data_IF_442611694769
#
_entry.id   IF_442611694769
#
_cell.length_a   1.000
_cell.length_b   1.000
_cell.length_c   1.000
_cell.angle_alpha   90.00
_cell.angle_beta   90.00
_cell.angle_gamma   90.00
#
_symmetry.space_group_name_H-M   'P 1'
#
loop_
_entity.id
_entity.type
_entity.pdbx_description
1 polymer ?
#
# COMPACT_ATOMS: atom_id res chain seq x y z
N UNK A 1 14.06 -12.04 -16.37
CA UNK A 1 12.83 -11.31 -15.93
C UNK A 1 11.98 -12.05 -14.75
N UNK A 2 12.52 -12.48 -13.70
CA UNK A 2 11.89 -13.04 -12.78
C UNK A 2 10.23 -12.26 -12.52
N UNK A 3 9.54 -13.63 -12.24
CA UNK A 3 7.88 -12.73 -12.13
C UNK A 3 8.01 -12.12 -10.66
N UNK A 4 7.51 -11.95 -10.39
CA UNK A 4 7.05 -11.28 -9.29
C UNK A 4 5.65 -11.40 -8.69
N UNK A 5 5.30 -12.98 -8.53
CA UNK A 5 3.79 -12.95 -7.82
C UNK A 5 3.94 -12.29 -5.99
N UNK A 6 4.07 -11.47 -5.92
CA UNK A 6 3.60 -10.91 -4.76
C UNK A 6 3.18 -9.72 -4.76
N UNK A 7 1.60 -9.78 -4.59
CA UNK A 7 0.71 -8.55 -4.30
C UNK A 7 1.32 -7.74 -3.14
N UNK A 8 1.64 -6.42 -3.66
CA UNK A 8 2.14 -5.45 -3.44
C UNK A 8 0.64 -5.32 -2.41
N UNK A 9 -0.41 -5.45 -2.72
CA UNK A 9 -1.66 -5.03 -2.22
C UNK A 9 -2.13 -5.93 -0.71
N UNK A 10 -1.31 -6.77 -0.62
CA UNK A 10 -1.54 -7.89 0.50
C UNK A 10 0.12 -7.52 1.10
N UNK A 11 1.16 -6.90 0.99
CA UNK A 11 2.26 -7.16 1.71
C UNK A 11 1.61 -5.15 2.30
N UNK A 12 1.58 -3.97 1.50
CA UNK A 12 0.39 -3.11 2.26
C UNK A 12 -0.27 -3.38 3.28
N UNK A 13 -1.21 -4.32 3.38
CA UNK A 13 -2.22 -4.99 4.02
C UNK A 13 -1.70 -5.64 5.53
N UNK A 14 -0.85 -6.21 4.90
CA UNK A 14 0.03 -6.83 6.41
C UNK A 14 0.66 -5.46 7.09
N UNK A 15 1.58 -4.74 6.56
CA UNK A 15 2.20 -3.94 7.01
C UNK A 15 0.95 -3.04 7.78
N UNK A 16 0.05 -2.56 7.03
CA UNK A 16 -0.85 -1.83 8.12
C UNK A 16 -1.55 -2.20 9.19
N UNK A 17 -1.50 -3.60 8.99
CA UNK A 17 -2.44 -4.72 10.15
C UNK A 17 -1.51 -4.93 11.31
N UNK A 18 -0.16 -4.84 11.49
CA UNK A 18 0.84 -4.59 12.14
C UNK A 18 1.04 -3.89 12.62
N UNK A 19 1.07 -2.09 12.04
CA UNK A 19 0.72 -1.15 12.76
C UNK A 19 0.07 -0.81 13.48
N UNK A 20 -1.49 -1.06 12.98
CA UNK A 20 -2.81 -1.30 13.66
C UNK A 20 -2.46 -1.92 15.36
N UNK A 21 -1.73 -2.77 15.12
CA UNK A 21 -1.76 -3.99 16.17
C UNK A 21 -0.77 -3.43 17.17
N UNK A 22 0.23 -2.26 16.88
CA UNK A 22 1.11 -1.92 17.67
C UNK A 22 1.09 -0.47 18.12
N UNK A 23 0.29 -0.03 17.45
CA UNK A 23 0.28 1.42 17.61
C UNK A 23 -1.63 2.21 18.09
N UNK A 24 -2.64 1.41 17.87
CA UNK A 24 -4.14 1.34 17.85
C UNK A 24 -4.50 2.58 17.05
N UNK A 25 -3.74 3.21 16.05
CA UNK A 25 -3.90 4.19 15.07
C UNK A 25 -3.75 4.14 13.45
N UNK A 26 -4.04 4.46 12.46
CA UNK A 26 -4.40 4.78 11.56
C UNK A 26 -3.06 5.25 10.96
N UNK A 27 -1.82 5.17 10.42
CA UNK A 27 -1.19 5.23 9.32
C UNK A 27 -1.55 7.09 8.84
N UNK A 28 -0.87 8.43 8.72
CA UNK A 28 -1.24 9.40 7.75
C UNK A 28 -0.97 8.72 6.06
N UNK A 29 -0.67 8.11 5.51
CA UNK A 29 -0.43 7.61 4.31
C UNK A 29 1.08 6.64 4.24
N UNK A 30 0.30 6.42 2.76
CA UNK A 30 1.62 5.35 1.83
C UNK A 30 1.96 6.18 1.19
N UNK A 31 3.41 5.87 0.58
CA UNK A 31 4.07 6.80 -0.28
C UNK A 31 4.91 5.35 -1.04
N UNK A 32 4.22 5.54 -2.60
CA UNK A 32 4.82 4.69 -3.26
C UNK A 32 5.54 5.15 -4.31
N UNK A 33 6.86 4.75 -5.04
CA UNK A 33 7.39 5.13 -6.18
C UNK A 33 6.38 4.90 -7.34
N UNK A 34 6.54 5.58 -8.59
CA UNK A 34 5.54 5.79 -10.10
C UNK A 34 5.45 3.66 -10.17
N UNK A 35 6.92 3.23 -9.88
CA UNK A 35 6.89 1.67 -10.42
C UNK A 35 6.28 0.58 -9.26
N UNK A 36 6.27 0.94 -8.16
CA UNK A 36 5.34 0.21 -7.33
C UNK A 36 3.63 0.80 -7.17
N UNK A 37 3.35 1.91 -7.41
CA UNK A 37 2.49 2.60 -7.38
C UNK A 37 1.59 1.85 -9.27
N UNK A 38 2.21 1.50 -10.25
CA UNK A 38 2.01 0.59 -11.57
C UNK A 38 1.53 -0.78 -10.90
N UNK A 39 2.47 -1.28 -9.94
CA UNK A 39 2.05 -3.31 -9.28
C UNK A 39 1.21 -2.83 -8.67
N UNK A 40 0.95 -1.76 -7.44
CA UNK A 40 -0.50 -1.63 -6.92
C UNK A 40 -2.18 -1.29 -7.55
N UNK A 41 -1.87 -0.76 -8.46
CA UNK A 41 -2.81 -0.45 -9.62
C UNK A 41 -3.75 -1.93 -10.43
N UNK A 42 -2.33 -2.79 -10.83
CA UNK A 42 -2.78 -4.36 -11.49
C UNK A 42 -3.26 -4.80 -9.88
N UNK A 43 -2.54 -4.70 -9.12
CA UNK A 43 -3.24 -5.49 -8.41
C UNK A 43 -4.83 -4.89 -7.20
N UNK A 44 -4.84 -3.57 -7.45
CA UNK A 44 -6.02 -3.31 -7.17
C UNK A 44 -7.37 -3.76 -8.66
N UNK A 45 -7.02 -3.67 -9.40
CA UNK A 45 -7.84 -4.22 -11.02
C UNK A 45 -8.38 -5.78 -10.56
N UNK A 46 -6.88 -6.40 -10.48
CA UNK A 46 -7.62 -7.70 -10.35
C UNK A 46 -8.48 -8.15 -8.86
N UNK A 47 -8.10 -7.38 -7.64
CA UNK A 47 -9.19 -7.78 -6.43
C UNK A 47 -10.26 -7.11 -6.93
N UNK A 48 -10.36 -5.95 -7.16
CA UNK A 48 -12.31 -5.12 -7.77
C UNK A 48 -12.60 -6.41 -8.20
N UNK A 49 -12.41 -6.95 -9.95
CA UNK A 49 -12.79 -8.07 -10.09
C UNK A 49 -13.53 -9.14 -9.88
N UNK A 50 -12.49 -9.79 -8.38
CA UNK A 50 -12.27 -10.90 -7.63
C UNK A 50 -13.51 -10.98 -6.52
N UNK A 51 -13.31 -9.76 -5.69
CA UNK A 51 -14.55 -9.23 -5.16
C UNK A 51 -16.17 -8.77 -5.25
N UNK A 52 -16.02 -8.72 -6.98
CA UNK A 52 -17.26 -7.97 -7.44
C UNK A 52 -17.16 -6.69 -6.60
N UNK A 53 -16.48 -6.24 -6.41
CA UNK A 53 -16.38 -4.57 -6.00
C UNK A 53 -14.93 -3.56 -6.03
N UNK A 54 -15.55 -2.56 -6.56
CA UNK A 54 -14.45 -1.73 -6.86
C UNK A 54 -14.07 -1.43 -5.69
N UNK A 55 -12.39 -1.37 -5.56
CA UNK A 55 -12.04 -0.57 -4.93
C UNK A 55 -11.29 0.73 -5.42
N UNK A 56 -11.15 1.75 -4.52
CA UNK A 56 -10.48 2.80 -4.81
C UNK A 56 -8.92 2.75 -4.94
N UNK A 57 -8.60 3.37 -6.06
CA UNK A 57 -7.29 3.36 -5.98
C UNK A 57 -6.31 4.10 -6.01
N UNK A 58 -7.03 5.37 -4.98
CA UNK A 58 -6.07 6.70 -4.63
C UNK A 58 -6.35 6.59 -2.81
N UNK A 59 -6.59 5.23 -2.52
CA UNK A 59 -6.78 4.57 -1.00
C UNK A 59 -6.25 3.61 -1.11
N UNK A 60 -5.48 2.76 -0.04
CA UNK A 60 -5.40 1.49 0.48
C UNK A 60 -5.91 1.69 1.65
N UNK A 61 -7.57 0.64 1.97
CA UNK A 61 -8.35 0.23 3.29
C UNK A 61 -8.38 1.56 3.63
N UNK A 62 -8.78 3.13 3.09
CA UNK A 62 -8.70 4.29 4.13
C UNK A 62 -7.60 4.97 3.99
N UNK A 63 -6.69 4.86 3.95
CA UNK A 63 -4.87 5.17 3.86
C UNK A 63 -4.69 5.76 2.63
N UNK A 64 -4.49 7.33 2.63
CA UNK A 64 -4.31 7.62 1.08
C UNK A 64 -3.05 7.22 0.60
N UNK A 65 -2.86 7.37 -0.73
CA UNK A 65 -1.19 6.82 -1.26
C UNK A 65 -1.34 7.88 -1.99
N UNK A 66 0.03 8.40 -1.86
CA UNK A 66 0.65 9.42 -2.32
C UNK A 66 2.28 9.06 -3.22
N UNK A 67 2.50 9.19 -4.21
CA UNK A 67 3.68 9.23 -4.96
C UNK A 67 4.60 9.86 -5.12
N UNK A 68 5.71 9.33 -5.01
CA UNK A 68 6.85 10.41 -5.03
C UNK A 68 8.00 9.25 -5.31
N UNK A 69 8.81 10.10 -6.67
CA UNK A 69 9.83 9.33 -7.62
C UNK A 69 10.96 8.85 -6.76
N UNK A 70 11.12 9.99 -5.82
CA UNK A 70 12.45 9.10 -4.91
C UNK A 70 12.59 8.32 -3.29
N UNK A 71 10.53 7.75 -3.40
CA UNK A 71 10.42 6.92 -2.48
C UNK A 71 10.71 5.70 -2.83
N UNK A 72 11.28 4.87 -1.76
CA UNK A 72 11.60 2.69 -2.11
C UNK A 72 10.27 2.18 -1.61
N UNK A 73 9.06 3.11 -1.27
CA UNK A 73 7.92 2.57 -0.87
C UNK A 73 7.88 2.09 1.05
N UNK A 74 6.99 3.01 1.00
CA UNK A 74 7.00 3.35 3.11
C UNK A 74 5.50 3.54 2.61
N UNK A 75 4.72 3.63 4.35
CA UNK A 75 4.10 3.60 4.95
C UNK A 75 4.21 4.54 6.49
N UNK A 76 4.14 5.86 6.19
CA UNK A 76 4.19 6.93 7.18
C UNK A 76 3.02 6.75 8.41
N UNK A 77 3.57 6.62 9.75
CA UNK A 77 2.92 6.38 11.05
C UNK A 77 2.27 8.06 11.07
N UNK A 78 1.21 8.07 12.24
CA UNK A 78 1.14 9.51 12.71
C UNK A 78 1.75 10.69 13.12
N UNK A 79 2.80 10.04 13.92
CA UNK A 79 3.84 10.57 14.52
C UNK A 79 5.20 10.82 13.48
N UNK A 80 5.09 10.51 11.69
CA UNK A 80 5.80 10.55 10.92
C UNK A 80 7.21 9.94 10.50
N UNK A 81 7.13 8.74 11.35
CA UNK A 81 7.89 7.30 11.54
C UNK A 81 7.29 6.73 9.76
N UNK A 82 8.46 6.66 9.48
CA UNK A 82 8.45 5.85 8.33
C UNK A 82 8.48 4.09 8.42
N UNK A 83 7.85 3.64 7.85
CA UNK A 83 7.54 1.69 8.15
C UNK A 83 7.83 1.36 6.18
N UNK A 84 9.26 0.73 5.76
CA UNK A 84 9.40 -0.08 4.73
C UNK A 84 8.13 -0.69 4.32
N UNK A 85 8.00 -0.93 3.07
CA UNK A 85 6.55 -1.78 2.56
C UNK A 85 7.84 -3.24 1.92
N UNK A 86 8.86 -3.19 1.52
CA UNK A 86 9.67 -3.87 1.03
C UNK A 86 10.84 -4.31 1.57
#
# INVERSE_FOLDING_TARGET
MTATPLILYYDMSEKLSDHLRATRAYPEKFVLSPLLHEDYLRDVALLSHTLEKDLDPATHMGVPIEISDGSPGVMVASDGTEVWLL
#
